data_IF_309665279353
#
_entry.id   IF_309665279353
#
_cell.length_a   1.000
_cell.length_b   1.000
_cell.length_c   1.000
_cell.angle_alpha   90.00
_cell.angle_beta   90.00
_cell.angle_gamma   90.00
#
_symmetry.space_group_name_H-M   'P 1'
#
loop_
_entity.id
_entity.type
_entity.pdbx_description
1 polymer ?
#
# COMPACT_ATOMS: atom_id res chain seq x y z
N UNK A 1 -43.92 25.87 42.45
CA UNK A 1 -42.60 24.67 41.91
C UNK A 1 -42.90 24.50 40.51
N UNK A 2 -41.51 24.89 40.04
CA UNK A 2 -40.93 24.20 39.39
C UNK A 2 -39.76 25.42 38.64
N UNK A 3 -38.45 24.55 38.97
CA UNK A 3 -37.01 24.80 39.08
C UNK A 3 -36.91 24.48 37.59
N UNK A 4 -36.31 25.21 36.74
CA UNK A 4 -35.77 24.36 35.56
C UNK A 4 -33.98 24.24 35.61
N UNK A 5 -33.47 23.44 35.77
CA UNK A 5 -32.48 22.92 35.65
C UNK A 5 -31.93 23.08 34.68
N UNK A 6 -30.61 23.51 34.38
CA UNK A 6 -30.21 23.85 33.07
C UNK A 6 -28.78 23.67 33.88
N UNK A 7 -28.43 21.99 32.55
CA UNK A 7 -27.40 21.65 32.81
C UNK A 7 -26.09 21.87 32.05
N UNK A 8 -25.47 22.79 32.00
CA UNK A 8 -23.81 23.50 31.02
C UNK A 8 -23.04 21.91 30.79
N UNK A 9 -23.14 21.06 29.99
CA UNK A 9 -22.04 20.11 29.69
C UNK A 9 -21.01 21.35 28.72
N UNK A 10 -20.22 21.56 29.95
CA UNK A 10 -18.84 21.80 29.49
C UNK A 10 -17.72 21.01 29.31
N UNK A 11 -18.11 19.83 27.77
CA UNK A 11 -17.05 19.20 27.89
C UNK A 11 -15.52 19.91 26.89
N UNK A 12 -14.73 20.40 27.71
CA UNK A 12 -13.53 20.53 27.52
C UNK A 12 -12.46 19.76 26.56
N UNK A 13 -12.69 19.58 25.59
CA UNK A 13 -11.95 19.04 24.13
C UNK A 13 -10.53 19.40 24.36
N UNK A 14 -9.89 18.97 25.14
CA UNK A 14 -8.70 19.26 25.09
C UNK A 14 -7.69 18.85 24.50
N UNK A 15 -7.47 19.21 23.51
CA UNK A 15 -6.35 19.41 22.09
C UNK A 15 -5.23 19.11 22.58
N UNK A 16 -4.82 17.35 23.04
CA UNK A 16 -3.42 16.91 23.11
C UNK A 16 -2.93 17.22 21.86
N UNK A 17 -2.30 18.58 21.84
CA UNK A 17 -1.44 19.04 20.46
C UNK A 17 -0.17 17.76 20.93
N UNK A 18 -0.13 16.46 19.89
CA UNK A 18 1.31 15.26 20.02
C UNK A 18 1.60 16.46 18.99
N UNK A 19 2.93 16.43 19.58
CA UNK A 19 4.25 17.18 18.30
C UNK A 19 4.56 15.99 18.16
N UNK A 20 3.68 16.37 16.49
CA UNK A 20 3.72 15.34 15.41
C UNK A 20 4.71 14.82 15.15
N UNK A 21 4.99 13.56 14.95
CA UNK A 21 6.15 12.72 13.94
C UNK A 21 6.64 13.44 12.51
N UNK A 22 8.39 13.90 12.54
CA UNK A 22 8.64 14.56 11.72
C UNK A 22 8.84 13.86 10.73
N UNK A 23 9.14 13.85 9.42
CA UNK A 23 9.98 13.17 8.32
C UNK A 23 10.94 12.90 8.83
N UNK A 24 12.06 13.65 9.50
CA UNK A 24 13.29 13.54 10.00
C UNK A 24 13.44 12.48 11.20
N UNK A 25 11.86 12.20 11.59
CA UNK A 25 12.21 11.01 12.88
C UNK A 25 12.10 9.43 12.53
N UNK A 26 11.16 9.77 10.94
CA UNK A 26 11.08 8.20 10.03
C UNK A 26 11.98 8.27 8.90
N UNK A 27 12.97 8.64 8.75
CA UNK A 27 13.93 8.73 7.95
C UNK A 27 15.43 7.63 8.07
N UNK A 28 15.68 6.74 7.32
CA UNK A 28 16.35 6.01 7.06
C UNK A 28 17.57 6.45 8.26
N UNK A 29 18.49 5.62 9.44
CA UNK A 29 19.59 6.57 9.77
C UNK A 29 19.63 6.71 10.70
N UNK A 30 18.14 7.34 11.24
CA UNK A 30 17.30 8.16 12.28
C UNK A 30 18.63 6.95 13.44
N UNK A 31 18.99 7.24 15.04
CA UNK A 31 19.04 6.08 16.07
C UNK A 31 17.66 5.46 16.21
N UNK A 32 16.13 6.19 16.54
CA UNK A 32 14.97 5.14 16.88
C UNK A 32 14.03 5.32 15.33
N UNK A 33 14.82 5.11 14.12
CA UNK A 33 13.75 4.75 13.47
C UNK A 33 12.82 4.08 13.29
N UNK A 34 13.26 2.62 14.09
CA UNK A 34 12.47 1.21 13.81
C UNK A 34 11.58 1.78 14.97
N UNK A 35 11.10 2.04 15.90
CA UNK A 35 10.79 2.82 17.23
C UNK A 35 9.82 3.66 16.43
N UNK A 36 10.31 4.83 15.84
CA UNK A 36 9.46 5.56 14.99
C UNK A 36 8.68 5.78 14.33
N UNK A 37 8.85 4.61 13.37
CA UNK A 37 8.09 3.81 12.39
C UNK A 37 6.91 3.41 12.76
N UNK A 38 7.54 2.38 13.83
CA UNK A 38 6.13 1.53 14.84
C UNK A 38 5.65 2.85 15.27
N UNK A 39 5.52 3.62 15.89
CA UNK A 39 4.82 4.84 16.68
C UNK A 39 3.60 5.44 15.61
N UNK A 40 4.36 5.58 14.03
CA UNK A 40 4.03 6.25 13.24
C UNK A 40 2.66 5.19 12.92
N UNK A 41 2.54 3.92 12.26
CA UNK A 41 2.14 3.15 12.09
C UNK A 41 1.07 3.11 13.05
N UNK A 42 0.97 3.22 14.33
CA UNK A 42 0.31 3.36 15.50
C UNK A 42 -0.66 4.42 15.44
N UNK A 43 -0.27 5.88 15.14
CA UNK A 43 -0.71 6.99 15.29
C UNK A 43 -1.14 7.14 14.04
N UNK A 44 -1.06 6.11 12.91
CA UNK A 44 -1.91 6.52 11.53
C UNK A 44 -2.50 5.31 11.83
N UNK A 45 -2.93 4.48 12.64
CA UNK A 45 -4.00 3.51 12.13
C UNK A 45 -3.52 2.66 11.42
N UNK A 46 -2.61 1.90 10.69
CA UNK A 46 -2.32 0.64 10.10
C UNK A 46 -3.20 -0.56 11.00
N UNK A 47 -2.94 -1.58 9.65
CA UNK A 47 -3.65 -2.46 10.52
C UNK A 47 -3.00 -3.56 11.04
N UNK A 48 -3.18 -3.54 12.12
CA UNK A 48 -2.41 -4.32 13.20
C UNK A 48 -1.28 -3.18 13.67
N UNK A 49 -1.21 -2.16 13.75
CA UNK A 49 0.30 -1.11 13.71
C UNK A 49 1.03 -1.78 13.09
N UNK A 50 1.14 -2.55 12.46
CA UNK A 50 2.03 -3.11 11.66
C UNK A 50 2.48 -1.87 9.94
N UNK A 51 4.02 -2.39 9.64
CA UNK A 51 4.03 -1.30 8.27
C UNK A 51 5.36 -2.27 7.61
N UNK A 52 5.19 -2.26 6.09
CA UNK A 52 6.00 -3.12 5.57
C UNK A 52 6.55 -2.18 4.52
N UNK A 53 7.74 -2.73 3.83
CA UNK A 53 8.42 -2.35 2.79
C UNK A 53 8.08 -1.37 2.05
N UNK A 54 6.80 -1.32 1.65
CA UNK A 54 6.18 -0.44 0.59
C UNK A 54 6.13 1.02 1.44
N UNK A 55 5.35 1.01 2.80
CA UNK A 55 5.45 1.62 3.36
C UNK A 55 6.18 2.74 3.96
N UNK A 56 7.50 2.03 4.05
CA UNK A 56 8.81 2.95 3.74
C UNK A 56 8.98 3.69 2.79
N UNK A 57 9.07 2.69 1.82
CA UNK A 57 9.39 3.55 0.13
C UNK A 57 8.40 4.94 0.22
N UNK A 58 6.96 4.68 0.65
CA UNK A 58 5.81 5.77 0.57
C UNK A 58 6.27 6.69 0.96
N UNK A 59 6.76 6.51 2.88
CA UNK A 59 7.39 7.66 3.60
C UNK A 59 8.48 8.39 2.89
N UNK A 60 9.66 7.63 2.83
CA UNK A 60 10.56 8.29 2.25
C UNK A 60 10.40 9.06 0.85
N UNK A 61 9.57 8.77 -0.19
CA UNK A 61 9.17 9.20 -1.20
C UNK A 61 8.52 11.02 -0.73
N UNK A 62 7.57 10.20 0.19
CA UNK A 62 6.21 11.89 0.65
C UNK A 62 7.30 12.53 1.43
N UNK A 63 8.88 12.49 2.20
CA UNK A 63 9.04 13.07 2.97
C UNK A 63 10.09 14.44 2.12
N UNK A 64 10.93 13.50 1.20
CA UNK A 64 10.97 14.08 -0.03
C UNK A 64 10.39 14.45 -0.97
N UNK A 65 9.33 14.66 -1.27
CA UNK A 65 8.82 15.58 -2.18
C UNK A 65 8.48 14.81 -3.03
N UNK A 66 9.11 13.77 -3.88
CA UNK A 66 8.24 12.89 -4.96
C UNK A 66 7.19 12.39 -4.90
N UNK A 67 6.24 12.95 -5.36
CA UNK A 67 5.08 12.84 -5.04
C UNK A 67 3.97 11.97 -6.30
N UNK A 68 5.17 11.77 -7.83
CA UNK A 68 4.50 10.77 -8.44
C UNK A 68 4.37 9.52 -8.78
N UNK A 69 5.27 9.33 -8.19
CA UNK A 69 5.50 7.90 -7.61
C UNK A 69 4.62 7.07 -6.15
N UNK A 70 4.57 8.13 -5.64
CA UNK A 70 3.04 7.82 -4.89
C UNK A 70 2.06 7.06 -5.22
N UNK A 71 1.48 7.66 -6.31
CA UNK A 71 0.13 7.21 -6.83
C UNK A 71 0.46 6.15 -7.19
N UNK A 72 1.67 5.13 -7.82
CA UNK A 72 1.61 4.40 -8.14
C UNK A 72 1.72 3.02 -7.16
N UNK A 73 2.13 3.20 -6.11
CA UNK A 73 2.30 1.98 -4.84
C UNK A 73 0.68 2.14 -4.67
N UNK A 74 0.22 3.08 -4.72
CA UNK A 74 -1.24 2.82 -4.50
C UNK A 74 -2.10 2.65 -5.52
N UNK A 75 -1.85 2.41 -6.95
CA UNK A 75 -2.57 2.00 -8.08
C UNK A 75 -2.28 0.72 -8.29
N UNK A 76 -0.89 0.50 -7.99
CA UNK A 76 -0.59 -0.82 -7.83
C UNK A 76 -1.07 -1.73 -6.98
N UNK A 77 -1.83 -1.53 -6.03
CA UNK A 77 -2.45 -1.72 -4.62
C UNK A 77 -0.89 -2.16 -3.63
N UNK A 78 0.13 -1.81 -3.47
CA UNK A 78 0.85 -1.97 -2.42
C UNK A 78 0.74 -1.19 -1.47
N UNK A 79 -0.68 -0.35 -1.30
CA UNK A 79 -0.76 0.66 0.51
C UNK A 79 -2.31 1.17 -0.13
N UNK A 80 -2.89 0.98 0.78
CA UNK A 80 -4.41 1.48 0.62
C UNK A 80 -4.21 3.29 0.54
N UNK A 81 -5.02 3.40 0.17
CA UNK A 81 -5.52 5.00 -0.45
C UNK A 81 -5.69 5.67 1.19
N UNK A 82 -6.48 4.87 2.06
CA UNK A 82 -6.40 5.95 3.34
C UNK A 82 -5.44 5.14 4.39
N UNK A 83 -4.56 4.54 4.00
CA UNK A 83 -3.62 4.27 4.30
C UNK A 83 -2.21 5.23 4.79
N UNK A 84 -1.91 5.47 3.26
CA UNK A 84 -1.31 6.38 2.61
C UNK A 84 -1.81 7.89 3.03
N UNK A 85 -2.78 8.33 3.25
CA UNK A 85 -3.57 9.22 3.12
C UNK A 85 -3.21 9.48 4.91
N UNK A 86 -3.76 8.58 5.60
CA UNK A 86 -3.27 8.36 7.61
C UNK A 86 -2.15 9.12 7.59
N UNK A 87 -1.14 8.11 7.19
CA UNK A 87 0.25 8.89 7.45
C UNK A 87 0.72 10.14 7.13
N UNK A 88 0.35 10.90 5.87
CA UNK A 88 0.66 11.82 5.66
C UNK A 88 0.24 12.55 6.65
N UNK A 89 -0.97 12.30 6.60
CA UNK A 89 -1.79 13.47 8.14
C UNK A 89 -0.87 13.50 9.53
N UNK A 90 -0.35 12.08 9.65
CA UNK A 90 0.31 12.04 10.74
C UNK A 90 1.81 13.12 11.08
N UNK A 91 2.18 13.00 9.57
CA UNK A 91 3.55 13.48 9.32
C UNK A 91 3.48 15.35 8.81
N UNK A 92 1.86 15.67 8.83
CA UNK A 92 1.94 17.10 8.27
C UNK A 92 2.12 17.33 6.94
N UNK A 93 1.76 16.52 6.25
CA UNK A 93 2.00 16.35 4.78
C UNK A 93 0.71 16.31 4.39
N UNK A 94 0.57 17.42 3.09
CA UNK A 94 -0.41 17.45 2.11
C UNK A 94 -0.89 16.36 1.08
N UNK A 95 -1.51 15.36 1.08
CA UNK A 95 -1.33 14.43 -0.19
C UNK A 95 -2.47 13.92 0.14
N UNK A 96 -3.23 13.78 -1.41
CA UNK A 96 -4.75 13.19 -1.77
C UNK A 96 -3.93 11.97 -2.62
N UNK A 97 -4.64 10.74 -2.60
CA UNK A 97 -4.27 10.08 -3.58
C UNK A 97 -5.02 9.89 -4.84
N UNK A 98 -4.50 9.31 -6.28
CA UNK A 98 -5.56 9.32 -6.98
C UNK A 98 -6.54 7.82 -6.76
N UNK A 99 -7.38 8.12 -7.44
CA UNK A 99 -8.50 6.81 -7.59
C UNK A 99 -7.30 5.68 -8.74
N UNK A 100 -7.60 4.40 -8.06
CA UNK A 100 -6.86 3.68 -9.07
C UNK A 100 -7.33 3.48 -10.39
N UNK A 101 -6.72 3.10 -10.94
CA UNK A 101 -7.01 2.93 -12.74
C UNK A 101 -7.23 1.56 -12.94
N UNK A 102 -8.17 0.65 -14.13
CA UNK A 102 -8.38 0.18 -13.82
C UNK A 102 -7.02 -1.18 -14.31
N UNK A 103 -6.10 -0.40 -14.97
CA UNK A 103 -4.82 -1.16 -15.44
C UNK A 103 -4.16 -1.54 -13.91
N UNK A 104 -4.28 -0.33 -13.27
CA UNK A 104 -3.51 -0.58 -11.81
C UNK A 104 -4.33 -1.92 -10.91
N UNK A 105 -6.16 -2.31 -10.88
CA UNK A 105 -6.82 -2.64 -10.33
C UNK A 105 -6.64 -3.85 -10.91
N UNK A 106 -6.07 -4.27 -12.46
CA UNK A 106 -5.74 -5.64 -12.77
C UNK A 106 -4.75 -6.33 -11.73
N UNK A 107 -3.67 -5.60 -12.47
CA UNK A 107 -2.12 -5.69 -12.14
C UNK A 107 -2.26 -6.18 -10.16
N UNK A 108 -2.85 -5.40 -9.37
CA UNK A 108 -3.14 -5.74 -8.67
C UNK A 108 -3.53 -6.96 -8.06
N UNK A 109 -4.76 -7.33 -8.34
CA UNK A 109 -5.78 -8.34 -8.48
C UNK A 109 -4.77 -9.77 -9.05
N UNK A 110 -3.78 -9.54 -9.81
CA UNK A 110 -3.37 -10.95 -10.70
C UNK A 110 -2.36 -11.25 -9.77
N UNK A 111 -1.88 -9.94 -9.21
CA UNK A 111 -0.29 -10.34 -8.30
C UNK A 111 -0.83 -11.19 -7.26
N UNK A 112 -1.84 -10.66 -6.74
CA UNK A 112 -2.48 -11.32 -5.84
C UNK A 112 -2.90 -12.92 -5.87
N UNK A 113 -3.66 -13.13 -6.93
CA UNK A 113 -3.96 -14.46 -7.68
C UNK A 113 -2.62 -15.20 -7.59
N UNK A 114 -1.50 -14.67 -8.19
CA UNK A 114 -0.30 -15.78 -8.59
C UNK A 114 0.20 -15.59 -7.42
N UNK A 115 0.00 -14.86 -6.43
CA UNK A 115 0.92 -15.06 -5.55
C UNK A 115 -0.15 -16.14 -4.69
N UNK A 116 -1.59 -16.27 -4.20
CA UNK A 116 -2.14 -17.36 -3.92
C UNK A 116 -1.89 -18.96 -5.06
N UNK A 117 -1.32 -18.97 -6.01
CA UNK A 117 -1.21 -20.02 -6.99
C UNK A 117 0.47 -20.15 -6.22
N UNK A 118 1.21 -19.94 -5.31
CA UNK A 118 2.53 -20.06 -5.09
C UNK A 118 3.29 -19.63 -6.14
N UNK A 119 3.26 -18.99 -6.65
CA UNK A 119 4.60 -18.30 -7.33
C UNK A 119 5.09 -17.20 -6.32
N UNK A 120 6.73 -17.14 -6.38
CA UNK A 120 7.38 -16.50 -5.50
C UNK A 120 6.80 -14.57 -6.01
N UNK A 121 7.12 -13.79 -5.04
CA UNK A 121 6.75 -12.94 -5.06
C UNK A 121 7.00 -11.69 -6.57
N UNK A 122 7.98 -12.10 -6.79
CA UNK A 122 9.19 -11.49 -7.99
C UNK A 122 9.03 -11.85 -9.21
N UNK A 123 8.37 -13.53 -8.66
CA UNK A 123 7.62 -14.31 -10.29
C UNK A 123 5.83 -13.55 -10.25
N UNK A 124 5.38 -13.45 -9.24
CA UNK A 124 3.89 -13.07 -9.90
C UNK A 124 3.98 -11.20 -9.95
N UNK A 125 4.76 -11.02 -9.66
CA UNK A 125 4.83 -9.77 -9.87
C UNK A 125 5.14 -9.71 -11.51
N UNK A 126 6.39 -10.12 -11.82
CA UNK A 126 6.68 -9.86 -13.09
C UNK A 126 5.37 -10.49 -14.35
N UNK A 127 4.57 -11.89 -13.71
CA UNK A 127 3.62 -12.12 -14.35
C UNK A 127 2.64 -11.45 -14.29
N UNK A 128 2.44 -10.50 -13.50
CA UNK A 128 1.22 -9.57 -13.14
C UNK A 128 1.41 -8.61 -14.35
N UNK A 129 2.46 -7.93 -14.45
CA UNK A 129 3.01 -7.11 -15.36
C UNK A 129 2.28 -7.40 -16.59
N UNK A 130 3.14 -9.02 -17.21
CA UNK A 130 2.88 -9.35 -18.21
C UNK A 130 1.20 -9.35 -18.63
N UNK A 131 0.45 -10.27 -17.82
CA UNK A 131 -0.83 -10.27 -17.64
C UNK A 131 -1.46 -9.07 -18.19
N UNK A 132 -1.08 -7.72 -17.45
CA UNK A 132 -2.06 -6.54 -17.80
C UNK A 132 -1.10 -5.69 -18.40
N UNK A 133 0.13 -5.31 -19.09
CA UNK A 133 0.83 -4.32 -20.03
C UNK A 133 0.65 -5.33 -21.07
N UNK A 134 1.34 -6.81 -21.27
CA UNK A 134 1.12 -7.61 -22.51
C UNK A 134 0.07 -8.58 -22.69
N UNK A 135 -0.81 -8.98 -22.60
CA UNK A 135 -1.98 -9.96 -22.75
C UNK A 135 -1.73 -10.56 -23.50
N UNK A 136 -1.66 -10.38 -25.06
CA UNK A 136 -0.94 -10.97 -25.99
C UNK A 136 0.18 -11.33 -25.83
N UNK A 137 0.83 -11.50 -25.41
CA UNK A 137 2.75 -12.32 -25.12
C UNK A 137 1.96 -13.41 -24.38
N UNK A 138 3.21 -14.81 -24.86
CA UNK A 138 3.59 -15.82 -24.53
C UNK A 138 3.18 -15.55 -22.98
N UNK A 139 3.62 -15.46 -21.91
CA UNK A 139 3.19 -14.58 -20.69
C UNK A 139 2.03 -14.42 -20.61
N UNK A 140 1.63 -13.42 -20.95
CA UNK A 140 0.42 -13.07 -20.75
C UNK A 140 -0.82 -13.68 -20.78
N UNK A 141 -0.89 -14.43 -21.85
CA UNK A 141 -2.04 -15.81 -22.48
C UNK A 141 -1.93 -17.11 -21.16
N UNK A 142 -0.65 -17.16 -21.31
CA UNK A 142 -0.52 -18.25 -19.60
C UNK A 142 -1.25 -18.00 -18.67
N UNK A 143 -0.64 -16.81 -18.37
CA UNK A 143 -1.06 -16.15 -17.00
C UNK A 143 -3.17 -15.99 -17.35
N UNK A 144 -3.33 -15.34 -18.19
CA UNK A 144 -4.94 -15.25 -18.38
C UNK A 144 -5.17 -16.86 -18.15
N UNK A 145 -4.87 -17.98 -18.97
CA UNK A 145 -5.40 -19.31 -18.81
C UNK A 145 -5.01 -19.97 -17.12
N UNK A 146 -3.91 -19.61 -16.50
CA UNK A 146 -4.01 -19.88 -15.39
C UNK A 146 -5.00 -18.82 -14.15
N UNK A 147 -5.43 -17.92 -14.34
CA UNK A 147 -6.34 -17.17 -13.81
C UNK A 147 -8.13 -17.67 -14.00
N UNK A 148 -8.44 -17.96 -15.37
CA UNK A 148 -9.18 -19.29 -15.58
C UNK A 148 -9.31 -20.22 -14.69
N UNK A 149 -8.07 -20.78 -14.27
CA UNK A 149 -8.60 -22.29 -13.26
C UNK A 149 -7.94 -23.45 -14.27
N UNK A 150 -6.91 -22.90 -15.59
CA UNK A 150 -6.49 -24.35 -16.00
C UNK A 150 -5.53 -24.94 -15.44
N UNK A 151 -5.27 -25.93 -14.60
CA UNK A 151 -4.26 -26.87 -13.69
C UNK A 151 -2.70 -26.93 -14.73
N UNK A 152 -2.87 -26.93 -15.99
CA UNK A 152 -1.80 -26.96 -16.59
C UNK A 152 -0.90 -25.70 -16.56
N UNK A 153 -1.78 -24.57 -17.15
CA UNK A 153 -1.43 -23.64 -16.67
C UNK A 153 -0.61 -22.98 -15.80
N UNK A 154 -1.36 -23.44 -14.80
CA UNK A 154 -1.20 -23.01 -13.22
C UNK A 154 0.20 -23.69 -13.04
N UNK A 155 0.65 -24.99 -13.43
CA UNK A 155 1.45 -25.56 -13.00
C UNK A 155 2.91 -25.39 -13.75
N UNK A 156 2.45 -24.85 -14.91
CA UNK A 156 3.93 -24.39 -15.64
C UNK A 156 4.20 -22.64 -15.90
N UNK A 157 2.75 -21.99 -14.74
CA UNK A 157 3.28 -20.55 -14.41
C UNK A 157 4.44 -20.95 -13.35
N UNK A 158 3.99 -21.87 -12.02
CA UNK A 158 4.95 -21.95 -11.10
C UNK A 158 5.83 -22.71 -11.47
N UNK A 159 6.39 -23.31 -12.21
CA UNK A 159 7.79 -23.54 -12.99
C UNK A 159 8.73 -21.66 -13.12
N UNK A 160 8.00 -20.94 -13.31
CA UNK A 160 7.97 -19.94 -13.71
C UNK A 160 9.61 -19.68 -15.36
N UNK A 161 8.67 -19.99 -16.14
CA UNK A 161 9.10 -20.14 -17.35
C UNK A 161 9.74 -18.51 -17.83
N UNK A 162 11.23 -18.86 -18.66
CA UNK A 162 11.63 -18.24 -18.87
C UNK A 162 11.66 -16.71 -19.87
N UNK A 163 10.12 -17.14 -20.05
CA UNK A 163 9.43 -15.85 -21.13
C UNK A 163 9.07 -15.01 -20.28
N UNK A 164 8.36 -15.51 -19.22
CA UNK A 164 7.45 -14.47 -17.88
C UNK A 164 8.69 -14.01 -17.29
N UNK A 165 10.26 -14.11 -17.27
CA UNK A 165 10.97 -12.77 -16.51
C UNK A 165 10.84 -11.69 -17.07
N UNK A 166 10.80 -10.44 -16.77
CA UNK A 166 10.80 -9.09 -17.07
C UNK A 166 12.30 -9.01 -17.33
N UNK A 167 12.17 -8.25 -18.03
CA UNK A 167 13.69 -7.59 -17.96
C UNK A 167 14.36 -6.34 -16.95
#
# INVERSE_FOLDING_TARGET
MKEFLLLVFLFGLSSVVHAGLKCSDVTYGNENYHEKMEELAKIARLPDGYYSRYHEDFISRLCNGKNQDLDRLIDDGYIDAKEAQSIARVLGKKYKPKSRTELGKSYGYSREKFSDMGLCNACADNVAQYYTEKPNSKCGKLAKQALEGNPTSIEKLQSFPSYCTGK
#
